data_IF_297359093103
#
_entry.id   IF_297359093103
#
_cell.length_a   1.000
_cell.length_b   1.000
_cell.length_c   1.000
_cell.angle_alpha   90.00
_cell.angle_beta   90.00
_cell.angle_gamma   90.00
#
_symmetry.space_group_name_H-M   'P 1'
#
loop_
_entity.id
_entity.type
_entity.pdbx_description
1 polymer ?
#
# COMPACT_ATOMS: atom_id res chain seq x y z
N UNK A 1 17.27 17.47 10.57
CA UNK A 1 15.70 17.10 10.55
C UNK A 1 15.65 16.33 10.36
N UNK A 2 14.70 15.25 11.04
CA UNK A 2 14.48 13.76 10.78
C UNK A 2 13.73 13.35 9.77
N UNK A 3 13.86 12.64 8.60
CA UNK A 3 13.23 12.30 7.16
C UNK A 3 11.70 11.85 7.60
N UNK A 4 11.80 11.30 8.84
CA UNK A 4 10.60 10.26 8.95
C UNK A 4 8.99 11.81 9.17
N UNK A 5 9.56 12.77 10.26
CA UNK A 5 8.78 13.88 10.38
C UNK A 5 8.54 14.87 8.95
N UNK A 6 9.36 14.76 8.28
CA UNK A 6 8.91 15.45 6.60
C UNK A 6 7.73 14.74 5.59
N UNK A 7 8.28 13.61 5.79
CA UNK A 7 6.78 12.42 5.08
C UNK A 7 5.67 12.84 5.87
N UNK A 8 5.41 12.41 7.47
CA UNK A 8 4.37 12.57 8.62
C UNK A 8 3.61 13.81 8.08
N UNK A 9 4.64 15.26 7.96
CA UNK A 9 4.69 16.53 7.21
C UNK A 9 3.65 16.14 5.82
N UNK A 10 4.04 15.60 4.86
CA UNK A 10 3.40 15.56 3.31
C UNK A 10 2.47 14.59 3.70
N UNK A 11 2.10 13.57 4.34
CA UNK A 11 0.84 12.94 4.66
C UNK A 11 -0.16 13.73 4.89
N UNK A 12 -0.15 14.73 5.84
CA UNK A 12 -1.12 15.47 6.57
C UNK A 12 -1.45 16.30 4.91
N UNK A 13 -0.97 16.58 4.44
CA UNK A 13 -1.83 17.62 3.25
C UNK A 13 -2.63 16.61 2.43
N UNK A 14 -3.31 14.98 2.80
CA UNK A 14 -3.93 14.47 1.86
C UNK A 14 -5.14 14.93 1.44
N UNK A 15 -5.75 15.12 3.39
CA UNK A 15 -6.95 16.04 3.54
C UNK A 15 -7.58 17.05 2.81
N UNK A 16 -6.35 17.73 2.70
CA UNK A 16 -6.61 19.60 1.89
C UNK A 16 -6.58 19.17 0.20
N UNK A 17 -5.89 17.86 -0.10
CA UNK A 17 -6.16 17.70 -1.16
C UNK A 17 -7.96 17.61 -1.81
N UNK A 18 -8.25 18.14 -3.00
CA UNK A 18 -8.97 17.42 -4.15
C UNK A 18 -9.46 16.60 -4.88
N UNK A 19 -8.30 15.88 -5.25
CA UNK A 19 -7.92 15.11 -6.22
C UNK A 19 -8.09 13.67 -5.29
N UNK A 20 -8.08 12.12 -5.98
CA UNK A 20 -7.99 10.98 -5.31
C UNK A 20 -6.61 10.80 -4.43
N UNK A 21 -6.23 10.58 -3.79
CA UNK A 21 -4.95 10.49 -3.28
C UNK A 21 -4.87 8.70 -3.27
N UNK A 22 -3.31 8.28 -3.89
CA UNK A 22 -2.94 7.04 -3.32
C UNK A 22 -2.00 6.62 -2.70
N UNK A 23 -2.15 5.71 -1.35
CA UNK A 23 -0.61 5.69 -0.75
C UNK A 23 -0.32 3.93 -0.99
N UNK A 24 0.52 4.08 -2.15
CA UNK A 24 1.16 2.64 -2.58
C UNK A 24 1.98 2.23 -1.46
N UNK A 25 2.02 1.32 -1.09
CA UNK A 25 2.72 -0.02 -0.06
C UNK A 25 3.54 -0.82 -1.09
N UNK A 26 5.09 -0.60 -1.52
CA UNK A 26 5.64 -2.14 -1.71
C UNK A 26 5.66 -2.71 -1.39
N UNK A 27 5.35 -3.96 -1.10
CA UNK A 27 5.04 -5.46 -0.33
C UNK A 27 6.21 -6.11 -0.34
N UNK A 28 6.82 -6.05 0.18
CA UNK A 28 8.56 -7.04 0.52
C UNK A 28 8.02 -7.95 1.52
N UNK A 29 8.79 -9.44 1.08
CA UNK A 29 8.82 -10.63 1.72
C UNK A 29 9.50 -10.93 2.81
N UNK A 30 9.65 -10.64 4.06
CA UNK A 30 10.34 -10.56 4.86
C UNK A 30 11.47 -8.93 5.22
N UNK A 31 10.68 -7.99 4.43
CA UNK A 31 11.02 -6.94 5.15
C UNK A 31 9.95 -6.04 5.46
N UNK A 32 8.84 -5.83 5.41
CA UNK A 32 8.07 -4.88 5.38
C UNK A 32 6.44 -5.51 5.91
N UNK A 33 5.99 -6.44 5.36
CA UNK A 33 4.91 -7.53 5.39
C UNK A 33 4.18 -7.82 6.88
N UNK A 34 5.19 -7.58 7.51
CA UNK A 34 4.73 -8.11 8.54
C UNK A 34 4.40 -6.52 10.02
N UNK A 35 4.54 -5.70 8.71
CA UNK A 35 4.17 -4.17 9.87
C UNK A 35 2.64 -3.72 9.62
N UNK A 36 1.93 -4.76 9.41
CA UNK A 36 -0.20 -4.48 9.22
C UNK A 36 -0.55 -3.54 9.66
N UNK A 37 0.24 -3.55 11.19
CA UNK A 37 -0.53 -2.51 12.00
C UNK A 37 0.20 -1.11 12.62
N UNK A 38 1.18 -0.92 11.87
CA UNK A 38 2.02 0.40 11.51
C UNK A 38 1.39 0.65 10.09
N UNK A 39 1.10 0.08 9.12
CA UNK A 39 0.31 0.56 8.11
C UNK A 39 -1.03 1.01 8.03
N UNK A 40 -2.04 0.04 8.84
CA UNK A 40 -3.27 0.78 9.46
C UNK A 40 -3.05 2.04 10.17
N UNK A 41 -2.49 2.01 11.00
CA UNK A 41 -2.35 3.47 11.88
C UNK A 41 -1.87 4.42 10.54
N UNK A 42 -1.01 4.50 9.87
CA UNK A 42 -0.91 5.63 9.02
C UNK A 42 -2.07 6.00 8.28
N UNK A 43 -3.00 4.45 7.71
CA UNK A 43 -3.94 4.77 6.78
C UNK A 43 -5.15 5.55 7.25
N UNK A 44 -5.44 5.13 8.58
CA UNK A 44 -6.34 5.03 9.23
C UNK A 44 -6.20 6.84 9.52
N UNK A 45 -4.83 7.12 10.10
CA UNK A 45 -4.81 8.62 10.04
C UNK A 45 -4.56 9.51 9.41
N UNK A 46 -4.13 9.05 7.94
CA UNK A 46 -4.28 10.38 6.71
C UNK A 46 -5.35 9.79 5.85
N UNK A 47 -5.72 8.44 5.95
CA UNK A 47 -7.24 8.65 5.08
C UNK A 47 -7.18 9.05 3.81
N UNK A 48 -6.14 8.34 2.79
CA UNK A 48 -6.37 8.63 1.51
C UNK A 48 -7.27 8.14 0.94
N UNK A 49 -7.54 8.24 -0.67
CA UNK A 49 -9.29 7.52 -1.41
C UNK A 49 -8.29 6.07 -1.53
N UNK A 50 -7.08 5.75 -1.89
CA UNK A 50 -6.83 4.12 -1.85
C UNK A 50 -5.94 3.92 -1.34
N UNK A 51 -5.54 3.10 -0.94
CA UNK A 51 -3.78 1.91 -0.64
C UNK A 51 -4.13 1.03 -1.58
N UNK A 52 -2.84 0.66 -1.76
CA UNK A 52 -2.48 -0.20 -3.39
C UNK A 52 -1.21 -0.60 -2.73
N UNK A 53 -1.44 -1.91 -2.50
CA UNK A 53 -0.66 -3.07 -2.13
C UNK A 53 -0.20 -3.21 -3.08
N UNK A 54 1.31 -3.40 -3.33
CA UNK A 54 1.51 -3.85 -4.64
C UNK A 54 2.98 -4.91 -4.57
N UNK A 55 3.24 -6.33 -4.82
CA UNK A 55 4.35 -7.28 -4.90
C UNK A 55 5.48 -6.32 -5.21
N UNK A 56 6.61 -6.47 -4.25
CA UNK A 56 8.14 -6.08 -4.73
C UNK A 56 8.52 -7.37 -6.16
N UNK A 57 8.70 -6.62 -7.48
CA UNK A 57 9.35 -7.23 -8.05
C UNK A 57 11.15 -7.36 -8.34
N UNK A 58 11.67 -8.07 -8.51
CA UNK A 58 13.54 -8.59 -8.52
C UNK A 58 13.92 -7.58 -10.26
N UNK A 59 13.73 -6.78 -10.18
CA UNK A 59 14.12 -6.07 -11.21
C UNK A 59 14.85 -5.25 -11.52
N UNK A 60 15.95 -4.42 -11.79
CA UNK A 60 16.89 -2.96 -12.26
C UNK A 60 17.97 -3.43 -10.96
N UNK A 61 18.24 -1.90 -10.40
CA UNK A 61 18.74 -1.75 -9.67
C UNK A 61 18.80 -2.35 -8.33
N UNK A 62 17.28 -3.00 -7.70
CA UNK A 62 16.98 -3.71 -6.19
C UNK A 62 17.77 -4.56 -6.69
N UNK A 63 18.40 -5.55 -7.53
CA UNK A 63 18.73 -6.82 -7.58
C UNK A 63 20.27 -6.58 -6.80
N UNK A 64 20.93 -5.78 -6.64
CA UNK A 64 22.02 -5.45 -5.33
C UNK A 64 22.05 -5.58 -4.52
N UNK A 65 20.60 -5.10 -3.89
CA UNK A 65 20.15 -5.22 -2.72
C UNK A 65 19.41 -5.91 -1.83
N UNK A 66 18.50 -6.73 -2.74
CA UNK A 66 17.63 -7.82 -2.35
C UNK A 66 17.45 -8.89 -3.19
N UNK A 67 16.80 -10.11 -2.89
CA UNK A 67 17.05 -11.43 -3.32
C UNK A 67 15.89 -11.55 -4.35
N UNK A 68 15.54 -12.61 -4.83
CA UNK A 68 14.24 -13.36 -5.54
C UNK A 68 13.22 -13.59 -4.55
N UNK A 69 14.04 -14.30 -3.42
CA UNK A 69 12.50 -14.32 -2.32
C UNK A 69 12.11 -13.30 -1.68
N UNK A 70 12.42 -12.59 -1.41
CA UNK A 70 11.76 -11.14 -1.71
C UNK A 70 10.72 -10.72 -2.17
N UNK A 71 10.24 -11.03 -3.35
CA UNK A 71 9.20 -10.92 -3.93
C UNK A 71 7.89 -11.80 -3.69
N UNK A 72 7.04 -11.48 -3.34
CA UNK A 72 5.98 -12.09 -2.95
C UNK A 72 5.21 -12.69 -3.85
N UNK A 73 4.20 -13.60 -3.79
CA UNK A 73 3.07 -14.06 -4.81
C UNK A 73 2.04 -12.87 -4.81
N UNK A 74 1.23 -13.02 -5.43
CA UNK A 74 -0.11 -12.41 -5.35
C UNK A 74 -1.01 -12.69 -4.73
N UNK A 75 -1.33 -14.13 -3.83
CA UNK A 75 -1.45 -14.51 -2.98
C UNK A 75 -1.57 -13.98 -1.35
N UNK A 76 0.32 -13.70 -1.28
CA UNK A 76 1.12 -13.16 -0.44
C UNK A 76 0.63 -11.49 -0.16
N UNK A 77 0.29 -11.20 -1.27
CA UNK A 77 0.42 -9.48 -1.37
C UNK A 77 -1.38 -9.46 -1.12
N UNK A 78 -2.13 -10.92 -1.38
CA UNK A 78 -3.65 -10.16 -0.93
C UNK A 78 -4.30 -10.74 0.64
N UNK A 79 -3.41 -11.44 0.95
CA UNK A 79 -3.51 -12.22 2.53
C UNK A 79 -2.82 -10.71 3.57
N UNK A 80 -1.57 -10.21 3.14
CA UNK A 80 -1.46 -9.03 3.76
C UNK A 80 -2.21 -7.64 3.66
N UNK A 81 -2.84 -7.60 1.94
CA UNK A 81 -3.77 -6.43 2.14
C UNK A 81 -5.04 -6.51 2.82
N UNK A 82 -5.56 -8.11 3.25
CA UNK A 82 -6.65 -8.63 3.83
C UNK A 82 -6.56 -8.26 5.27
N UNK A 83 -5.01 -8.26 5.75
CA UNK A 83 -4.78 -8.47 7.25
C UNK A 83 -5.03 -6.34 7.33
N UNK A 84 -4.69 -5.72 6.25
CA UNK A 84 -4.61 -4.07 6.63
C UNK A 84 -6.05 -4.00 6.37
N UNK A 85 -6.90 -4.55 5.71
CA UNK A 85 -8.57 -4.24 5.46
C UNK A 85 -8.98 -4.98 6.94
N UNK A 86 -8.57 -5.74 7.10
CA UNK A 86 -9.28 -5.97 8.63
C UNK A 86 -9.08 -5.23 10.12
N UNK A 87 -7.95 -4.32 9.50
CA UNK A 87 -7.45 -3.29 10.52
C UNK A 87 -8.11 -1.56 10.54
N UNK A 88 -8.53 -2.04 9.29
CA UNK A 88 -8.92 -0.25 8.72
C UNK A 88 -10.50 -0.33 8.34
N UNK A 89 -10.79 1.18 8.25
CA UNK A 89 -12.04 1.17 7.65
C UNK A 89 -11.93 1.09 6.23
N UNK A 90 -10.97 0.73 5.58
CA UNK A 90 -10.63 0.25 3.78
C UNK A 90 -11.20 -1.29 3.98
N UNK A 91 -11.93 -1.46 2.65
CA UNK A 91 -12.04 -2.40 1.93
C UNK A 91 -11.35 -2.87 0.68
N UNK A 92 -10.92 -4.08 0.45
CA UNK A 92 -10.95 -4.51 -1.39
C UNK A 92 -11.32 -4.40 -2.23
N UNK A 93 -11.74 -3.19 -3.04
CA UNK A 93 -12.14 -3.16 -4.25
C UNK A 93 -12.01 -3.81 -5.63
N UNK A 94 -10.44 -3.88 -5.66
CA UNK A 94 -10.10 -4.52 -6.85
C UNK A 94 -8.70 -4.95 -6.80
N UNK A 95 -8.23 -5.70 -7.84
CA UNK A 95 -6.59 -6.70 -8.00
C UNK A 95 -6.23 -7.28 -9.22
N UNK A 96 -5.22 -7.14 -8.82
CA UNK A 96 -4.69 -7.52 -10.48
C UNK A 96 -3.29 -8.50 -10.04
N UNK A 97 -3.56 -10.03 -10.60
CA UNK A 97 -2.66 -10.83 -10.35
C UNK A 97 -1.30 -10.90 -11.59
N UNK A 98 -1.28 -10.22 -12.59
CA UNK A 98 -0.54 -10.26 -13.44
C UNK A 98 0.81 -9.35 -12.73
N UNK A 99 -0.17 -8.22 -12.12
CA UNK A 99 1.48 -7.56 -11.51
C UNK A 99 1.62 -7.51 -10.16
N UNK A 100 0.56 -8.38 -9.40
CA UNK A 100 0.59 -8.78 -7.65
C UNK A 100 0.08 -7.39 -7.14
N UNK A 101 -0.82 -6.98 -7.78
CA UNK A 101 -1.39 -5.84 -6.63
C UNK A 101 -3.04 -5.81 -6.31
N UNK A 102 -3.48 -4.97 -5.16
CA UNK A 102 -4.55 -4.97 -4.76
C UNK A 102 -4.74 -3.80 -4.50
N UNK A 103 -6.19 -3.36 -4.54
CA UNK A 103 -6.42 -1.88 -3.99
C UNK A 103 -7.74 -1.99 -3.04
N UNK A 104 -7.16 -1.04 -2.39
CA UNK A 104 -8.36 -0.78 -0.84
C UNK A 104 -8.91 0.22 -1.04
N UNK A 105 -10.00 0.49 -0.35
CA UNK A 105 -10.72 2.04 -0.38
C UNK A 105 -11.51 1.68 0.18
N UNK A 106 -12.39 2.89 0.87
CA UNK A 106 -13.84 3.21 1.53
C UNK A 106 -14.58 2.75 0.41
N UNK A 107 -14.63 3.22 -0.42
CA UNK A 107 -15.58 3.45 -1.90
C UNK A 107 -15.58 2.07 -2.02
N UNK A 108 -17.40 1.81 -2.58
CA UNK A 108 -17.65 0.89 -3.17
C UNK A 108 -16.99 0.63 -4.29
N UNK A 109 -16.69 1.40 -5.13
CA UNK A 109 -16.08 1.22 -6.93
C UNK A 109 -15.08 2.21 -6.61
N UNK A 110 -13.84 1.65 -8.01
CA UNK A 110 -12.89 2.94 -8.05
C UNK A 110 -13.48 4.00 -9.14
N UNK A 111 -12.67 5.14 -8.65
CA UNK A 111 -13.16 6.28 -9.22
C UNK A 111 -12.53 6.03 -10.85
N UNK A 112 -13.52 6.46 -11.99
CA UNK A 112 -13.42 5.86 -13.32
C UNK A 112 -13.16 7.68 -13.91
N UNK A 113 -12.07 8.21 -15.11
CA UNK A 113 -11.94 9.37 -14.98
C UNK A 113 -12.14 9.25 -16.56
N UNK A 114 -13.31 8.52 -17.27
CA UNK A 114 -13.80 8.38 -18.58
C UNK A 114 -15.29 8.13 -19.08
#
# INVERSE_FOLDING_TARGET
QDAWEKVLKTLSLIKSLSSPVVMRITAIKGVNMHLTKEFARLIEKFEPTYVEPKGYSYVGYSRRRMSRENSPSHEEVRSFAEEIASLTSYKIIDEQRASKVVLLSRLDKPIRFY
#
